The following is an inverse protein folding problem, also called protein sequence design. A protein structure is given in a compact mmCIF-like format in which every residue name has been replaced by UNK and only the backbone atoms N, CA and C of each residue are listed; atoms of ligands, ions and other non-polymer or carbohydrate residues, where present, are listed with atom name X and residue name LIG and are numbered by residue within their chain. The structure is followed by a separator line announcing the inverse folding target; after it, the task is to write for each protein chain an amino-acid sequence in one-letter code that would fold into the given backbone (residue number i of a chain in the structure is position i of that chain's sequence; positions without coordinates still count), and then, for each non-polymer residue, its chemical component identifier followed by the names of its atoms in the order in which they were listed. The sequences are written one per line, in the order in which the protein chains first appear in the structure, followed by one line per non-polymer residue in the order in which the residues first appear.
data_IF_707652928771
#
_entry.id   IF_707652928771
#
_cell.length_a   1.000
_cell.length_b   1.000
_cell.length_c   1.000
_cell.angle_alpha   90.00
_cell.angle_beta   90.00
_cell.angle_gamma   90.00
#
_symmetry.space_group_name_H-M   'P 1'
#
loop_
_entity.id
_entity.type
_entity.pdbx_description
1 polymer ?
#
# COMPACT_ATOMS: atom_id res chain seq x y z
N UNK A 1 -49.45 4.01 -32.23
CA UNK A 1 -48.00 4.47 -32.41
C UNK A 1 -46.77 5.04 -31.92
N UNK A 2 -47.56 6.35 -31.12
CA UNK A 2 -46.63 7.28 -30.18
C UNK A 2 -46.06 5.92 -28.84
N UNK A 3 -46.60 5.25 -28.21
CA UNK A 3 -46.10 4.38 -27.45
C UNK A 3 -45.08 3.67 -27.36
N UNK A 4 -44.82 3.27 -28.99
CA UNK A 4 -43.84 1.89 -29.42
C UNK A 4 -42.33 3.15 -29.81
N UNK A 5 -42.57 4.67 -29.74
CA UNK A 5 -41.43 5.29 -29.95
C UNK A 5 -40.95 5.62 -28.68
N UNK A 6 -41.51 6.06 -27.58
CA UNK A 6 -41.40 6.31 -26.39
C UNK A 6 -40.59 5.31 -25.45
N UNK A 7 -41.16 4.05 -25.91
CA UNK A 7 -40.33 2.83 -25.35
C UNK A 7 -39.22 2.37 -26.12
N UNK A 8 -38.94 2.99 -27.46
CA UNK A 8 -37.77 2.74 -28.18
C UNK A 8 -36.64 3.72 -27.87
N UNK A 9 -37.26 4.66 -27.45
CA UNK A 9 -35.97 5.85 -26.85
C UNK A 9 -35.55 5.92 -25.44
N UNK A 10 -36.26 4.58 -24.48
CA UNK A 10 -36.16 4.60 -23.06
C UNK A 10 -35.08 3.47 -22.88
N UNK A 11 -35.33 2.50 -24.48
CA UNK A 11 -34.32 1.34 -24.34
C UNK A 11 -32.66 1.51 -24.67
N UNK A 12 -32.63 2.55 -25.83
CA UNK A 12 -31.68 3.16 -26.35
C UNK A 12 -30.62 4.01 -25.20
N UNK A 13 -31.37 4.99 -24.23
CA UNK A 13 -30.56 5.47 -23.02
C UNK A 13 -30.34 4.61 -22.32
N UNK A 14 -30.70 3.71 -21.79
CA UNK A 14 -30.39 2.69 -21.02
C UNK A 14 -29.16 1.98 -21.49
N UNK A 15 -28.98 1.78 -22.79
CA UNK A 15 -27.98 0.44 -23.41
C UNK A 15 -26.62 1.57 -23.46
N UNK A 16 -27.01 3.07 -23.32
CA UNK A 16 -25.94 4.14 -23.68
C UNK A 16 -25.54 4.73 -22.40
N UNK A 17 -26.45 4.56 -21.40
CA UNK A 17 -25.79 4.86 -20.16
C UNK A 17 -25.21 3.80 -19.50
N UNK A 18 -25.22 2.15 -19.70
CA UNK A 18 -24.72 1.25 -19.25
C UNK A 18 -23.21 1.01 -20.29
N UNK A 19 -22.88 1.92 -21.29
CA UNK A 19 -21.89 2.03 -22.03
C UNK A 19 -20.49 3.12 -21.27
N UNK A 20 -21.23 3.71 -21.18
CA UNK A 20 -20.52 4.54 -20.56
C UNK A 20 -19.71 4.49 -18.79
N UNK A 21 -19.91 3.74 -18.19
CA UNK A 21 -19.80 2.91 -17.19
C UNK A 21 -18.59 1.83 -17.60
N UNK A 22 -18.02 1.45 -18.36
CA UNK A 22 -17.45 0.02 -18.76
C UNK A 22 -15.75 0.87 -19.55
N UNK A 23 -16.21 2.37 -19.66
CA UNK A 23 -14.90 2.76 -20.48
C UNK A 23 -14.23 3.30 -19.15
N UNK A 24 -14.54 3.73 -18.13
CA UNK A 24 -14.16 3.77 -17.20
C UNK A 24 -12.49 3.30 -16.39
N UNK A 25 -13.24 1.74 -16.81
CA UNK A 25 -11.86 0.84 -16.40
C UNK A 25 -11.10 0.48 -17.69
N UNK A 26 -10.79 1.18 -18.32
CA UNK A 26 -10.20 0.72 -19.65
C UNK A 26 -9.12 1.84 -19.86
N UNK A 27 -9.06 2.90 -19.09
CA UNK A 27 -7.95 4.27 -19.32
C UNK A 27 -6.82 3.76 -18.48
N UNK A 28 -6.70 3.10 -17.19
CA UNK A 28 -5.13 2.52 -17.00
C UNK A 28 -5.32 1.49 -17.01
N UNK A 29 -4.28 1.24 -18.35
CA UNK A 29 -4.36 -0.54 -18.65
C UNK A 29 -2.79 -0.95 -18.29
N UNK A 30 -1.83 -0.27 -17.39
CA UNK A 30 -0.84 -0.84 -17.13
C UNK A 30 0.22 -0.73 -18.35
N UNK A 31 0.19 -0.30 -19.20
CA UNK A 31 1.25 0.11 -20.46
C UNK A 31 1.82 1.27 -20.96
N UNK A 32 1.18 2.21 -20.40
CA UNK A 32 2.10 3.50 -20.26
C UNK A 32 2.76 3.86 -19.40
N UNK A 33 4.43 3.72 -19.39
CA UNK A 33 5.29 4.29 -18.62
C UNK A 33 6.33 5.12 -18.76
N UNK A 34 6.05 6.33 -17.22
CA UNK A 34 6.62 7.20 -17.33
C UNK A 34 8.37 7.35 -17.43
N UNK A 35 8.92 5.61 -16.72
CA UNK A 35 9.76 5.73 -16.86
C UNK A 35 10.18 3.91 -16.85
N UNK A 36 11.16 3.09 -17.09
CA UNK A 36 11.23 1.76 -16.93
C UNK A 36 10.58 1.33 -15.45
N UNK A 37 9.87 0.28 -15.39
CA UNK A 37 9.07 -0.38 -14.18
C UNK A 37 8.36 1.08 -13.34
N UNK A 38 8.17 2.19 -13.93
CA UNK A 38 7.20 3.04 -13.45
C UNK A 38 5.78 3.75 -14.60
N UNK A 39 5.02 2.56 -14.58
CA UNK A 39 3.78 2.49 -15.33
C UNK A 39 2.06 3.26 -14.78
N UNK A 40 2.32 3.15 -13.75
CA UNK A 40 1.41 3.81 -12.76
C UNK A 40 0.51 5.16 -12.91
N UNK A 41 -0.97 5.02 -13.21
CA UNK A 41 -1.70 6.44 -13.41
C UNK A 41 -2.48 6.16 -12.45
N UNK A 42 -3.32 7.41 -12.36
CA UNK A 42 -4.77 7.41 -11.64
C UNK A 42 -5.59 7.07 -12.94
N UNK A 43 -6.78 6.73 -12.21
CA UNK A 43 -7.97 5.87 -13.59
C UNK A 43 -8.95 7.27 -13.07
N UNK A 44 -9.47 7.48 -14.16
CA UNK A 44 -10.04 8.78 -14.78
C UNK A 44 -11.18 8.96 -13.82
N UNK A 45 -11.08 10.29 -12.77
CA UNK A 45 -12.03 10.78 -11.99
C UNK A 45 -11.10 10.35 -10.72
N UNK A 46 -9.91 9.59 -10.44
CA UNK A 46 -9.25 9.95 -9.17
C UNK A 46 -7.74 10.70 -9.31
N UNK A 47 -7.29 11.39 -8.34
CA UNK A 47 -6.24 12.39 -8.33
C UNK A 47 -4.99 12.06 -8.37
N UNK A 48 -3.82 11.83 -9.14
CA UNK A 48 -2.69 11.68 -9.26
C UNK A 48 -1.60 11.38 -8.01
N UNK A 49 -2.13 12.92 -7.20
CA UNK A 49 -1.55 12.83 -6.02
C UNK A 49 -2.95 12.71 -4.43
N UNK A 50 -2.95 12.00 -3.61
CA UNK A 50 -3.88 11.94 -2.58
C UNK A 50 -4.05 12.89 -1.75
N UNK A 51 -2.92 13.12 -1.18
CA UNK A 51 -2.81 14.41 0.29
C UNK A 51 -4.07 15.68 -0.36
N UNK A 52 -4.48 15.89 0.80
CA UNK A 52 -5.37 16.84 0.27
C UNK A 52 -6.62 16.67 -0.10
N UNK A 53 -6.92 15.19 -0.83
CA UNK A 53 -7.99 14.61 -1.65
C UNK A 53 -8.86 14.26 -0.80
N UNK A 54 -9.94 13.52 -0.44
CA UNK A 54 -11.25 13.23 -0.07
C UNK A 54 -10.24 11.44 -0.03
N UNK A 55 -9.66 11.35 -0.60
CA UNK A 55 -8.81 9.99 -0.58
C UNK A 55 -7.37 10.07 0.31
N UNK A 56 -7.18 11.14 0.68
CA UNK A 56 -5.75 11.02 1.72
C UNK A 56 -5.73 10.25 2.81
N UNK A 57 -4.35 9.52 3.18
CA UNK A 57 -5.25 8.16 4.17
C UNK A 57 -4.43 8.86 5.25
N UNK A 58 -4.18 10.15 5.58
CA UNK A 58 -4.02 10.68 7.29
C UNK A 58 -3.15 9.88 7.66
N UNK A 59 -2.24 8.77 7.65
CA UNK A 59 -1.21 8.16 7.93
C UNK A 59 -0.60 8.84 9.45
N UNK A 60 -0.63 8.50 10.37
CA UNK A 60 0.14 9.28 11.60
C UNK A 60 1.77 8.30 11.43
N UNK A 61 2.93 9.75 11.29
CA UNK A 61 4.09 9.24 11.01
C UNK A 61 4.76 8.34 12.40
N UNK A 62 4.21 8.75 13.05
CA UNK A 62 4.57 7.84 14.50
C UNK A 62 4.17 6.17 14.24
N UNK A 63 3.31 5.94 13.87
CA UNK A 63 2.46 4.83 13.31
C UNK A 63 3.57 4.06 12.82
N UNK A 64 3.90 5.12 11.44
CA UNK A 64 4.75 4.06 10.51
C UNK A 64 6.15 4.36 10.88
N UNK A 65 6.65 5.03 12.04
CA UNK A 65 8.04 4.65 12.37
C UNK A 65 7.93 3.80 13.20
N UNK A 66 6.97 2.76 13.45
CA UNK A 66 6.89 1.44 14.34
C UNK A 66 7.56 0.17 13.94
N UNK A 67 7.29 0.12 12.34
CA UNK A 67 8.31 -0.90 12.25
C UNK A 67 10.05 -0.91 12.25
N UNK A 68 10.47 0.39 12.04
CA UNK A 68 11.61 0.35 11.91
C UNK A 68 12.32 0.16 13.35
N UNK A 69 11.59 0.93 14.54
CA UNK A 69 11.96 1.00 15.70
C UNK A 69 12.09 -0.06 16.08
N UNK A 70 11.08 -1.26 15.73
CA UNK A 70 10.91 -2.52 16.24
C UNK A 70 12.20 -3.35 15.86
N UNK A 71 12.62 -3.57 14.03
CA UNK A 71 13.65 -3.74 13.51
C UNK A 71 15.11 -3.60 14.25
N UNK A 72 15.11 -2.39 14.92
CA UNK A 72 16.58 -1.65 15.08
C UNK A 72 16.66 -2.25 16.51
N UNK A 73 15.82 -2.34 17.70
CA UNK A 73 15.08 -3.36 18.86
C UNK A 73 16.01 -4.68 18.74
N UNK A 74 15.62 -5.30 17.97
CA UNK A 74 15.46 -6.73 17.72
C UNK A 74 16.94 -6.88 16.88
N UNK A 75 17.68 -6.16 15.98
CA UNK A 75 18.80 -6.07 15.86
C UNK A 75 20.13 -6.09 16.85
N UNK A 76 19.47 -4.95 17.90
CA UNK A 76 20.52 -4.27 18.79
C UNK A 76 20.61 -6.09 20.19
N UNK A 77 19.28 -6.57 19.88
CA UNK A 77 19.64 -7.72 21.09
C UNK A 77 19.60 -8.93 20.50
N UNK A 78 19.75 -8.88 18.91
CA UNK A 78 20.99 -10.24 18.26
C UNK A 78 21.95 -10.31 18.08
N UNK A 79 22.72 -9.06 18.34
CA UNK A 79 23.61 -8.48 18.24
C UNK A 79 24.64 -8.73 19.70
N UNK A 80 23.96 -8.94 20.77
CA UNK A 80 24.43 -9.00 21.79
C UNK A 80 24.35 -10.62 21.74
N UNK A 81 23.37 -11.16 21.55
CA UNK A 81 23.50 -12.49 21.55
C UNK A 81 24.59 -13.19 21.08
N UNK A 82 25.01 -12.85 20.07
CA UNK A 82 26.03 -13.03 19.19
C UNK A 82 27.37 -13.05 19.56
N UNK A 83 27.57 -11.64 20.05
CA UNK A 83 28.54 -11.29 20.16
C UNK A 83 28.76 -12.53 21.73
N UNK A 84 27.87 -12.76 23.00
CA UNK A 84 27.93 -13.27 23.87
C UNK A 84 27.89 -14.84 22.96
N UNK A 85 27.91 -15.54 22.18
CA UNK A 85 28.16 -16.44 21.90
C UNK A 85 29.50 -16.39 20.93
N UNK A 86 30.08 -15.98 20.79
CA UNK A 86 31.41 -15.68 19.99
C UNK A 86 32.25 -15.71 21.38
N UNK A 87 32.23 -14.84 22.02
CA UNK A 87 32.73 -14.85 23.85
C UNK A 87 33.03 -16.43 24.40
N UNK A 88 31.85 -16.98 24.69
CA UNK A 88 31.68 -17.70 25.47
C UNK A 88 31.28 -19.24 25.01
N UNK A 89 31.10 -19.46 23.62
CA UNK A 89 30.95 -20.59 22.97
C UNK A 89 29.27 -21.33 23.45
N UNK A 90 28.92 -20.57 24.44
CA UNK A 90 27.59 -21.18 24.54
C UNK A 90 26.56 -20.51 24.25
N UNK A 91 25.24 -20.30 23.52
CA UNK A 91 24.53 -19.37 23.25
C UNK A 91 22.97 -19.08 24.04
N UNK A 92 23.12 -18.08 24.70
CA UNK A 92 21.98 -17.50 25.30
C UNK A 92 20.89 -16.35 24.59
N UNK A 93 20.17 -16.76 24.74
CA UNK A 93 18.39 -15.85 23.82
C UNK A 93 18.25 -14.55 25.06
N UNK A 94 18.12 -14.86 26.07
CA UNK A 94 17.51 -13.74 27.08
C UNK A 94 18.99 -13.03 27.33
N UNK A 95 18.35 -11.80 26.94
CA UNK A 95 19.73 -10.83 26.37
C UNK A 95 19.52 -10.07 28.72
N UNK A 96 18.59 -10.46 29.02
CA UNK A 96 18.72 -10.20 30.65
C UNK A 96 20.00 -10.41 31.26
N UNK A 97 20.11 -12.04 30.81
CA UNK A 97 21.11 -13.14 31.11
C UNK A 97 22.48 -12.19 30.96
N UNK A 98 22.50 -12.01 29.77
CA UNK A 98 23.89 -11.24 29.15
C UNK A 98 24.03 -10.14 29.83
N UNK A 99 23.26 -9.03 30.26
CA UNK A 99 23.35 -7.61 30.70
C UNK A 99 23.85 -7.86 32.38
N UNK A 100 23.55 -8.91 32.78
CA UNK A 100 23.68 -8.93 33.99
C UNK A 100 25.46 -9.74 34.70
N UNK A 101 25.72 -10.17 33.22
CA UNK A 101 27.13 -10.36 33.60
C UNK A 101 28.54 -9.88 32.98
N UNK A 102 28.46 -8.52 33.38
CA UNK A 102 29.31 -7.36 33.23
C UNK A 102 29.44 -6.27 34.02
N UNK A 103 28.95 -6.44 35.29
CA UNK A 103 29.67 -5.46 36.19
C UNK A 103 30.88 -6.06 36.95
#
# INVERSE_FOLDING_TARGET
MFKRIIQGTLAAALIAGAAGASVAHAAYDGTHCKAPGVCWEPEPGYPAVLKGSKYDPHHDPKELAKQQAALDAQEARNKLRVENFVKTGKFEFDVNKLQGQGN
#
